data_IF_655208170212
#
_entry.id   IF_655208170212
#
_cell.length_a   1.000
_cell.length_b   1.000
_cell.length_c   1.000
_cell.angle_alpha   90.00
_cell.angle_beta   90.00
_cell.angle_gamma   90.00
#
_symmetry.space_group_name_H-M   'P 1'
#
loop_
_entity.id
_entity.type
_entity.pdbx_description
1 polymer ?
#
# COMPACT_ATOMS: atom_id res chain seq x y z
N UNK A 1 17.25 -18.71 0.57
CA UNK A 1 18.63 -18.19 -0.08
C UNK A 1 19.11 -16.27 0.27
N UNK A 2 20.34 -16.00 1.04
CA UNK A 2 20.12 -14.84 1.59
C UNK A 2 22.14 -14.82 1.77
N UNK A 3 22.79 -15.36 0.94
CA UNK A 3 23.76 -14.71 1.76
C UNK A 3 24.81 -14.58 0.68
N UNK A 4 24.29 -13.69 -0.27
CA UNK A 4 24.91 -12.87 -1.36
C UNK A 4 24.94 -11.37 -1.50
N UNK A 5 24.30 -10.20 -0.10
CA UNK A 5 23.95 -9.16 -0.12
C UNK A 5 25.00 -8.61 0.81
N UNK A 6 26.54 -9.05 1.42
CA UNK A 6 26.84 -8.73 2.06
C UNK A 6 28.27 -7.90 1.71
N UNK A 7 28.17 -6.21 1.30
CA UNK A 7 29.69 -5.63 1.97
C UNK A 7 29.12 -3.89 1.30
N UNK A 8 28.56 -3.19 2.20
CA UNK A 8 28.38 -1.43 1.80
C UNK A 8 27.02 -1.57 1.76
N UNK A 9 26.01 -2.30 2.30
CA UNK A 9 24.38 -1.54 3.28
C UNK A 9 24.61 -0.84 3.76
N UNK A 10 25.33 0.20 4.16
CA UNK A 10 25.19 0.65 5.50
C UNK A 10 25.39 2.50 5.26
N UNK A 11 25.44 2.97 3.78
CA UNK A 11 25.33 4.27 3.86
C UNK A 11 24.04 4.67 2.68
N UNK A 12 23.15 5.41 3.35
CA UNK A 12 22.02 5.46 2.57
C UNK A 12 22.12 6.35 0.76
N UNK A 13 23.39 6.96 0.98
CA UNK A 13 23.78 6.97 -0.52
C UNK A 13 24.18 5.99 -1.89
N UNK A 14 23.96 5.03 -0.99
CA UNK A 14 24.48 3.75 -1.56
C UNK A 14 23.00 3.44 -2.46
N UNK A 15 21.90 3.88 -1.81
CA UNK A 15 20.26 3.56 -2.55
C UNK A 15 19.88 4.89 -2.95
N UNK A 16 20.11 5.92 -2.61
CA UNK A 16 19.62 7.58 -3.17
C UNK A 16 20.75 8.32 -3.37
N UNK A 17 20.62 9.32 -3.76
CA UNK A 17 21.70 10.29 -4.39
C UNK A 17 20.42 11.73 -3.92
N UNK A 18 20.57 12.58 -4.20
CA UNK A 18 20.21 13.96 -3.94
C UNK A 18 19.19 13.97 -5.28
N UNK A 19 18.18 14.57 -4.98
CA UNK A 19 17.28 14.86 -6.05
C UNK A 19 17.82 15.84 -7.01
N UNK A 20 17.66 15.96 -8.74
CA UNK A 20 18.68 16.82 -9.20
C UNK A 20 17.81 18.25 -9.12
N UNK A 21 16.33 18.27 -8.88
CA UNK A 21 15.37 19.03 -8.73
C UNK A 21 14.48 19.16 -7.05
N UNK A 22 14.23 19.77 -6.47
CA UNK A 22 13.86 20.43 -5.32
C UNK A 22 15.02 19.93 -4.25
N UNK A 23 14.45 19.91 -2.63
CA UNK A 23 14.90 19.16 -1.76
C UNK A 23 14.43 17.85 -1.43
N UNK A 24 15.45 17.39 -1.55
CA UNK A 24 14.88 15.36 -0.86
C UNK A 24 15.94 14.49 -1.75
N UNK A 25 15.60 13.30 -1.97
CA UNK A 25 16.38 12.43 -2.52
C UNK A 25 16.13 11.06 -3.66
N UNK A 26 16.46 10.95 -4.53
CA UNK A 26 15.96 10.20 -5.48
C UNK A 26 16.61 8.93 -5.23
N UNK A 27 15.65 7.78 -5.39
CA UNK A 27 15.96 6.22 -5.23
C UNK A 27 16.62 5.64 -5.98
N UNK A 28 17.91 5.60 -6.06
CA UNK A 28 18.39 5.19 -7.45
C UNK A 28 18.50 3.21 -7.40
N UNK A 29 18.28 2.56 -6.32
CA UNK A 29 18.16 1.45 -5.68
C UNK A 29 16.76 0.84 -5.02
N UNK A 30 16.10 0.30 -5.87
CA UNK A 30 14.47 0.08 -5.64
C UNK A 30 14.69 -0.79 -4.48
N UNK A 31 15.55 -1.86 -4.08
CA UNK A 31 15.57 -2.74 -3.11
C UNK A 31 15.61 -2.09 -1.57
N UNK A 32 15.74 -1.04 -1.28
CA UNK A 32 15.56 0.05 -0.53
C UNK A 32 14.32 -0.45 0.43
N UNK A 33 13.27 -0.36 -1.13
CA UNK A 33 11.79 -0.66 -0.02
C UNK A 33 11.92 -1.20 0.81
N UNK A 34 12.35 -2.66 0.36
CA UNK A 34 12.12 -4.05 0.88
C UNK A 34 12.40 -3.59 2.53
N UNK A 35 14.14 -3.23 2.19
CA UNK A 35 14.60 -2.99 3.88
C UNK A 35 13.45 -1.96 4.34
N UNK A 36 13.23 -1.20 4.38
CA UNK A 36 12.36 -0.30 4.70
C UNK A 36 10.90 -0.89 5.81
N UNK A 37 10.28 -1.58 4.43
CA UNK A 37 9.06 -2.71 4.56
C UNK A 37 10.18 -3.99 5.89
N UNK A 38 11.05 -4.44 6.00
CA UNK A 38 11.92 -5.22 6.45
C UNK A 38 11.59 -4.73 8.18
N UNK A 39 12.16 -3.56 8.28
CA UNK A 39 12.89 -2.16 9.54
C UNK A 39 11.32 -2.24 9.90
N UNK A 40 10.21 -2.03 9.27
CA UNK A 40 9.16 -1.63 9.87
C UNK A 40 7.80 -2.79 10.32
N UNK A 41 8.44 -3.87 9.82
CA UNK A 41 7.50 -5.16 10.52
C UNK A 41 8.26 -5.76 11.66
N UNK A 42 9.73 -5.45 11.33
CA UNK A 42 10.70 -6.26 12.32
C UNK A 42 10.15 -5.91 14.28
N UNK A 43 9.28 -5.02 14.47
CA UNK A 43 8.73 -4.56 15.83
C UNK A 43 7.28 -4.82 15.35
N UNK A 44 6.90 -5.75 15.20
CA UNK A 44 5.41 -6.43 15.15
C UNK A 44 4.68 -5.99 16.23
N UNK A 45 5.20 -5.67 16.79
CA UNK A 45 4.28 -6.11 18.85
C UNK A 45 3.94 -4.60 18.69
N UNK A 46 4.79 -3.10 18.05
CA UNK A 46 4.04 -2.04 18.64
C UNK A 46 3.36 -0.92 16.92
N UNK A 47 2.81 -2.25 15.91
CA UNK A 47 2.97 -1.95 14.78
C UNK A 47 1.68 -2.87 14.44
N UNK A 48 0.38 -2.29 15.00
CA UNK A 48 -1.02 -2.90 14.10
C UNK A 48 -1.41 -3.14 13.08
N UNK A 49 -1.23 -1.45 12.52
CA UNK A 49 -1.59 -0.99 11.27
C UNK A 49 -0.53 -0.40 10.44
N UNK A 50 0.24 -1.01 9.03
CA UNK A 50 0.69 -0.71 7.86
C UNK A 50 0.61 0.35 6.97
N UNK A 51 0.58 1.45 6.90
CA UNK A 51 0.23 1.95 5.77
C UNK A 51 1.42 2.29 4.83
N UNK A 52 1.08 1.21 3.55
CA UNK A 52 2.02 2.09 2.60
C UNK A 52 1.09 2.26 1.25
N UNK A 53 1.50 3.35 0.28
CA UNK A 53 1.04 3.76 -0.38
C UNK A 53 1.99 3.61 -1.63
N UNK A 54 1.68 3.50 -3.09
CA UNK A 54 2.61 3.28 -3.63
C UNK A 54 2.15 4.03 -5.22
N UNK A 55 2.77 4.46 -6.26
CA UNK A 55 2.19 4.47 -7.52
C UNK A 55 3.25 3.51 -8.22
N UNK A 56 3.05 3.95 -10.18
CA UNK A 56 3.55 3.38 -11.03
C UNK A 56 5.00 4.07 -10.73
N UNK A 57 5.99 2.79 -10.72
CA UNK A 57 7.21 3.36 -10.71
C UNK A 57 8.15 2.48 -11.58
N UNK A 58 8.85 3.14 -12.62
CA UNK A 58 9.45 2.34 -13.46
C UNK A 58 10.85 1.72 -13.47
N UNK A 59 11.39 2.55 -12.50
CA UNK A 59 12.65 1.86 -12.07
C UNK A 59 12.77 1.05 -11.17
N UNK A 60 11.57 0.60 -10.24
CA UNK A 60 11.49 -0.53 -9.56
C UNK A 60 10.80 -1.49 -10.51
N UNK A 61 9.61 -1.07 -11.42
CA UNK A 61 9.00 -2.24 -12.14
C UNK A 61 9.91 -3.05 -13.23
N UNK A 62 11.23 -2.07 -13.47
CA UNK A 62 12.22 -2.72 -14.42
C UNK A 62 13.09 -3.66 -13.19
N UNK A 63 13.30 -3.26 -12.01
CA UNK A 63 14.01 -4.31 -11.28
C UNK A 63 13.18 -5.57 -10.89
N UNK A 64 11.89 -5.55 -10.46
CA UNK A 64 11.40 -6.52 -9.46
C UNK A 64 9.92 -6.88 -10.20
N UNK A 65 10.18 -7.13 -12.25
CA UNK A 65 9.20 -7.38 -12.93
C UNK A 65 8.13 -6.76 -12.58
N UNK A 66 6.50 -6.87 -13.68
CA UNK A 66 5.61 -6.04 -14.00
C UNK A 66 4.76 -6.03 -12.71
N UNK A 67 5.13 -6.45 -11.52
CA UNK A 67 4.09 -6.44 -10.13
C UNK A 67 4.86 -5.74 -8.83
N UNK A 68 5.38 -4.70 -8.91
CA UNK A 68 6.15 -4.29 -8.31
C UNK A 68 5.07 -4.19 -6.59
N UNK A 69 3.96 -4.12 -6.60
CA UNK A 69 3.04 -4.06 -5.43
C UNK A 69 2.71 -5.33 -5.02
N UNK A 70 2.97 -6.68 -6.02
CA UNK A 70 2.77 -7.88 -4.93
C UNK A 70 4.25 -8.13 -4.16
N UNK A 71 5.41 -7.76 -5.07
CA UNK A 71 6.55 -8.02 -4.12
C UNK A 71 6.58 -7.18 -3.14
N UNK A 72 6.64 -5.85 -2.75
CA UNK A 72 5.99 -5.24 -1.82
C UNK A 72 5.37 -6.23 -0.39
N UNK A 73 4.44 -7.00 -1.35
CA UNK A 73 3.16 -7.24 -0.19
C UNK A 73 3.75 -8.25 0.24
N UNK A 74 4.50 -9.24 -0.73
CA UNK A 74 4.95 -10.47 -0.27
C UNK A 74 6.32 -9.94 0.76
N UNK A 75 6.80 -9.28 0.50
CA UNK A 75 8.17 -8.61 1.30
C UNK A 75 7.53 -8.74 2.98
N UNK A 76 6.10 -8.28 2.71
CA UNK A 76 5.76 -7.57 4.14
C UNK A 76 5.05 -9.22 4.68
N UNK A 77 4.20 -9.74 3.77
CA UNK A 77 3.66 -11.24 4.63
C UNK A 77 4.93 -12.38 4.80
N UNK A 78 6.06 -12.33 4.52
CA UNK A 78 7.07 -13.35 4.64
C UNK A 78 7.98 -12.57 5.96
N UNK A 79 7.92 -11.35 6.36
CA UNK A 79 8.63 -10.70 7.17
C UNK A 79 7.68 -10.96 8.78
N UNK A 80 6.33 -10.94 8.28
CA UNK A 80 5.65 -10.76 9.69
C UNK A 80 5.06 -12.02 10.18
N UNK A 81 5.83 -12.13 11.82
CA UNK A 81 5.63 -13.79 12.01
C UNK A 81 4.37 -14.00 12.35
N UNK A 82 3.04 -12.87 12.08
CA UNK A 82 1.73 -13.63 12.52
C UNK A 82 0.95 -13.47 11.32
N UNK A 83 1.56 -13.55 9.89
CA UNK A 83 0.84 -12.95 9.06
C UNK A 83 -0.19 -13.68 8.60
N UNK A 84 -0.42 -15.00 9.34
CA UNK A 84 -2.01 -15.62 9.38
C UNK A 84 -2.85 -15.05 9.90
N UNK A 85 -3.45 -13.69 10.61
CA UNK A 85 -3.52 -12.97 11.19
C UNK A 85 -3.93 -11.37 10.66
N UNK A 86 -3.53 -11.18 9.22
CA UNK A 86 -3.67 -10.24 8.91
C UNK A 86 -4.86 -9.80 7.54
N UNK A 87 -5.32 -8.77 7.35
CA UNK A 87 -5.92 -8.30 6.34
C UNK A 87 -5.86 -7.59 5.28
N UNK A 88 -5.73 -7.07 4.04
CA UNK A 88 -5.14 -5.81 3.38
C UNK A 88 -6.88 -5.26 3.66
N UNK A 89 -6.47 -3.94 3.72
CA UNK A 89 -7.48 -3.11 3.49
C UNK A 89 -7.31 -2.20 2.29
N UNK A 90 -7.55 -2.69 0.97
CA UNK A 90 -7.43 -1.38 -0.11
C UNK A 90 -8.12 -0.37 -0.37
N UNK A 91 -7.50 1.22 -0.16
CA UNK A 91 -8.30 2.65 -0.22
C UNK A 91 -8.13 2.86 -1.47
N UNK A 92 -9.24 2.89 -2.35
CA UNK A 92 -9.37 3.43 -4.15
C UNK A 92 -10.22 4.52 -3.78
N UNK A 93 -9.94 5.55 -4.62
CA UNK A 93 -10.45 6.84 -5.09
C UNK A 93 -10.32 6.99 -6.96
N UNK A 94 -11.06 7.23 -7.43
CA UNK A 94 -11.56 7.98 -8.78
C UNK A 94 -9.96 8.92 -8.92
N UNK A 95 -10.02 9.64 -10.20
CA UNK A 95 -8.71 10.73 -10.41
C UNK A 95 -9.49 11.75 -10.30
N UNK A 96 -10.66 12.22 -10.55
CA UNK A 96 -11.39 13.35 -10.07
C UNK A 96 -11.12 13.72 -8.55
N UNK A 97 -11.76 12.88 -7.84
CA UNK A 97 -12.10 12.67 -6.07
C UNK A 97 -9.90 13.17 -5.71
N UNK A 98 -9.35 12.65 -6.20
CA UNK A 98 -7.93 12.77 -6.01
C UNK A 98 -7.50 13.44 -6.24
N UNK A 99 -7.71 14.28 -7.54
CA UNK A 99 -7.10 15.95 -7.70
C UNK A 99 -7.75 16.89 -6.83
N UNK A 100 -8.65 17.02 -6.37
CA UNK A 100 -9.98 17.52 -5.45
C UNK A 100 -9.09 17.47 -4.10
N UNK A 101 -9.07 16.33 -3.45
CA UNK A 101 -8.24 16.04 -2.32
C UNK A 101 -6.73 16.85 -2.23
N UNK A 102 -6.33 16.54 -3.32
CA UNK A 102 -4.77 17.05 -3.46
C UNK A 102 -4.69 18.56 -3.33
N UNK A 103 -5.70 19.38 -4.13
CA UNK A 103 -6.11 20.80 -3.90
C UNK A 103 -6.38 21.23 -2.66
N UNK A 104 -7.21 20.91 -2.22
CA UNK A 104 -8.12 20.96 -0.60
C UNK A 104 -6.66 20.69 0.36
N UNK A 105 -5.58 19.72 0.22
CA UNK A 105 -4.44 19.47 1.28
C UNK A 105 -3.85 20.78 1.02
N UNK A 106 -3.20 21.22 -0.36
CA UNK A 106 -2.72 22.30 -0.41
C UNK A 106 -3.05 23.54 0.01
N UNK A 107 -4.66 23.43 -0.52
CA UNK A 107 -5.09 25.10 0.14
C UNK A 107 -4.90 24.82 2.14
N UNK A 108 -4.97 23.60 2.91
CA UNK A 108 -4.57 23.68 4.11
C UNK A 108 -3.25 23.50 4.61
N UNK A 109 -2.38 24.33 4.15
CA UNK A 109 -0.73 23.93 3.87
C UNK A 109 -0.15 22.74 3.66
N UNK A 110 -0.43 21.94 3.36
CA UNK A 110 0.51 20.63 2.51
C UNK A 110 0.79 20.78 1.62
N UNK A 111 1.83 19.95 0.98
CA UNK A 111 2.37 19.77 -0.39
C UNK A 111 1.56 19.38 -1.85
N UNK A 112 1.46 19.78 -2.36
CA UNK A 112 0.91 20.09 -4.08
C UNK A 112 1.52 18.95 -5.00
N UNK A 113 0.39 18.11 -5.23
CA UNK A 113 1.39 16.95 -6.17
C UNK A 113 0.99 17.73 -7.24
N UNK A 114 1.77 17.80 -8.51
CA UNK A 114 1.09 18.32 -9.18
C UNK A 114 0.45 16.95 -10.86
N UNK A 115 0.04 18.39 -11.15
CA UNK A 115 -1.60 17.43 -12.37
C UNK A 115 -0.50 16.79 -13.03
N UNK A 116 0.26 16.79 -13.54
CA UNK A 116 0.73 15.95 -14.81
C UNK A 116 0.92 14.35 -13.87
N UNK A 117 1.75 14.56 -12.21
CA UNK A 117 2.05 13.28 -11.55
C UNK A 117 0.77 12.92 -11.40
N UNK A 118 -0.38 13.64 -10.94
CA UNK A 118 -1.70 12.98 -10.76
C UNK A 118 -1.72 12.06 -11.92
N UNK A 119 -1.88 12.21 -12.99
CA UNK A 119 -2.43 11.83 -14.26
C UNK A 119 -1.43 10.53 -14.67
N UNK A 120 0.21 11.01 -14.45
CA UNK A 120 0.97 9.57 -14.97
C UNK A 120 1.08 8.67 -13.87
N UNK A 121 0.86 8.71 -12.84
CA UNK A 121 1.24 8.16 -11.43
C UNK A 121 0.01 8.01 -10.66
N UNK A 122 -0.95 8.25 -10.77
CA UNK A 122 -1.89 8.30 -9.54
C UNK A 122 -3.32 8.76 -10.48
N UNK A 123 -3.41 8.28 -11.72
CA UNK A 123 -4.49 8.29 -12.21
C UNK A 123 -5.68 7.15 -12.27
N UNK A 124 -4.83 5.79 -12.10
CA UNK A 124 -5.99 4.78 -11.48
C UNK A 124 -5.49 3.85 -10.81
N UNK A 125 -6.20 3.10 -9.61
CA UNK A 125 -5.64 1.84 -8.93
C UNK A 125 -5.11 0.69 -9.91
N UNK A 126 -3.60 0.42 -9.52
CA UNK A 126 -3.13 -0.72 -10.03
C UNK A 126 -3.10 -1.65 -9.25
N UNK A 127 -3.65 -1.59 -7.80
CA UNK A 127 -3.98 -2.54 -6.75
C UNK A 127 -4.86 -3.98 -7.64
N UNK A 128 -4.04 -5.26 -8.32
CA UNK A 128 -4.92 -6.31 -8.58
C UNK A 128 -4.80 -7.71 -7.13
N UNK A 129 -6.21 -7.94 -7.29
CA UNK A 129 -6.47 -9.62 -6.17
C UNK A 129 -7.69 -10.51 -6.89
N UNK A 130 -7.54 -11.35 -6.35
CA UNK A 130 -8.87 -12.46 -6.65
C UNK A 130 -9.37 -11.48 -6.21
N UNK A 131 -10.41 -11.76 -6.57
CA UNK A 131 -12.11 -11.06 -6.41
C UNK A 131 -13.18 -12.42 -6.34
N UNK A 132 -13.53 -12.63 -5.13
CA UNK A 132 -14.82 -13.54 -4.83
C UNK A 132 -16.25 -12.51 -4.88
N UNK A 133 -16.25 -11.70 -4.31
CA UNK A 133 -17.43 -10.41 -4.41
C UNK A 133 -17.37 -8.73 -4.89
N UNK A 134 -17.84 -8.14 -4.44
CA UNK A 134 -17.65 -6.91 -5.12
C UNK A 134 -16.76 -5.73 -4.96
N UNK A 135 -16.73 -6.14 -3.51
CA UNK A 135 -15.65 -5.40 -2.72
C UNK A 135 -14.31 -6.17 -1.70
N UNK A 136 -14.42 -7.44 -2.04
CA UNK A 136 -13.30 -8.23 -1.20
C UNK A 136 -13.36 -9.37 -2.19
N UNK A 137 -12.02 -9.88 -2.07
CA UNK A 137 -11.22 -11.20 -2.07
C UNK A 137 -10.11 -11.59 -1.55
N UNK A 138 -9.05 -12.22 -2.36
CA UNK A 138 -7.54 -12.52 -1.76
C UNK A 138 -6.53 -12.70 -2.79
N UNK A 139 -5.48 -12.82 -1.82
CA UNK A 139 -4.12 -12.71 -2.70
C UNK A 139 -3.70 -13.89 -2.57
N UNK A 140 -2.74 -14.73 -2.88
CA UNK A 140 -1.98 -15.76 -2.41
C UNK A 140 -0.61 -15.16 -2.40
N UNK A 141 -0.27 -15.23 -1.61
CA UNK A 141 1.45 -15.00 -1.43
C UNK A 141 1.96 -16.10 -0.35
N UNK A 142 3.20 -16.95 -1.37
CA UNK A 142 4.17 -17.84 -0.78
C UNK A 142 2.72 -18.88 0.13
N UNK A 143 2.05 -18.97 -0.94
CA UNK A 143 0.95 -20.21 -0.51
C UNK A 143 -0.07 -20.34 0.73
N UNK A 144 -0.20 -18.74 0.85
CA UNK A 144 -0.64 -18.16 1.83
C UNK A 144 -2.03 -17.66 1.42
N UNK A 145 -3.50 -17.33 1.69
CA UNK A 145 -4.19 -16.85 1.22
C UNK A 145 -4.60 -15.51 1.94
N UNK A 146 -4.57 -14.63 1.39
CA UNK A 146 -4.52 -13.32 2.26
C UNK A 146 -5.74 -12.71 2.19
N UNK A 147 -6.68 -12.54 3.15
CA UNK A 147 -8.19 -11.49 2.97
C UNK A 147 -7.84 -9.92 2.03
N UNK A 148 -8.09 -9.23 1.77
CA UNK A 148 -8.66 -8.20 1.11
C UNK A 148 -9.64 -7.53 1.16
N UNK A 149 -10.07 -6.54 1.31
CA UNK A 149 -11.50 -6.22 1.02
C UNK A 149 -11.13 -4.04 0.67
N UNK A 150 -11.63 -4.01 -0.28
CA UNK A 150 -12.03 -2.58 -1.12
C UNK A 150 -12.44 -1.44 -0.52
N UNK A 151 -12.40 -0.83 -0.22
CA UNK A 151 -13.03 0.52 0.37
C UNK A 151 -13.13 1.86 -0.75
N UNK A 152 -14.18 2.00 -1.05
CA UNK A 152 -14.26 3.22 -2.30
C UNK A 152 -14.66 3.85 -1.47
N UNK A 153 -13.25 5.93 -1.36
CA UNK A 153 -13.85 6.55 -0.57
C UNK A 153 -13.51 7.56 -1.44
N UNK A 154 -14.95 7.83 -2.41
CA UNK A 154 -15.12 8.68 -3.77
C UNK A 154 -15.71 9.68 -3.28
N UNK A 155 -15.44 10.30 -1.84
CA UNK A 155 -16.60 11.43 -1.15
C UNK A 155 -15.68 12.12 -0.24
N UNK A 156 -16.08 13.42 -0.69
CA UNK A 156 -15.63 14.41 0.04
C UNK A 156 -16.20 14.37 1.54
N UNK A 157 -16.59 14.20 2.95
CA UNK A 157 -17.26 13.91 3.94
C UNK A 157 -17.39 14.92 4.90
N UNK A 158 -18.62 15.34 5.44
CA UNK A 158 -18.48 16.42 6.77
C UNK A 158 -17.86 15.67 7.80
N UNK A 159 -17.70 15.83 9.16
CA UNK A 159 -17.19 14.85 9.93
C UNK A 159 -18.57 14.12 10.47
N UNK A 160 -19.73 14.16 10.43
CA UNK A 160 -20.61 13.16 11.07
C UNK A 160 -20.58 12.23 9.81
N UNK A 161 -20.92 12.86 8.61
CA UNK A 161 -21.10 11.88 7.59
C UNK A 161 -19.30 10.98 7.63
N UNK A 162 -18.85 11.24 7.64
CA UNK A 162 -17.34 10.88 7.84
C UNK A 162 -17.46 9.61 9.15
N UNK A 163 -17.62 10.45 10.16
CA UNK A 163 -18.14 8.94 11.23
C UNK A 163 -18.75 8.22 10.72
N UNK A 164 -19.87 8.13 10.25
CA UNK A 164 -20.87 6.95 9.94
C UNK A 164 -19.85 6.16 8.76
N UNK A 165 -19.59 6.56 7.86
CA UNK A 165 -18.93 5.83 6.90
C UNK A 165 -17.69 5.71 7.32
N UNK A 166 -17.01 5.47 8.57
CA UNK A 166 -15.55 4.47 8.77
C UNK A 166 -16.21 3.52 9.48
N UNK A 167 -17.70 3.97 10.69
CA UNK A 167 -17.59 2.95 11.24
C UNK A 167 -18.73 1.79 10.56
N UNK A 168 -18.91 2.17 9.25
CA UNK A 168 -19.50 1.15 8.54
C UNK A 168 -18.85 0.12 7.71
N UNK A 169 -17.91 0.86 7.11
CA UNK A 169 -16.33 0.03 6.77
C UNK A 169 -16.08 -0.59 7.26
N UNK A 170 -15.67 -0.23 8.70
CA UNK A 170 -14.64 -1.08 9.64
C UNK A 170 -15.63 -2.21 10.21
N UNK A 171 -16.90 -2.26 9.92
CA UNK A 171 -17.60 -2.95 10.45
C UNK A 171 -17.48 -4.13 9.25
N UNK A 172 -18.36 -3.76 8.23
CA UNK A 172 -17.42 -4.53 6.90
C UNK A 172 -16.32 -5.49 6.96
N UNK A 173 -14.98 -4.51 7.20
CA UNK A 173 -13.92 -5.56 7.21
C UNK A 173 -13.83 -5.91 8.20
N UNK A 174 -14.03 -6.46 9.35
CA UNK A 174 -13.96 -7.11 10.66
C UNK A 174 -14.47 -8.51 10.28
N UNK A 175 -16.02 -8.15 9.91
CA UNK A 175 -16.99 -9.30 9.39
C UNK A 175 -16.47 -10.01 8.00
N UNK A 176 -15.85 -8.99 7.29
CA UNK A 176 -15.43 -9.76 6.05
C UNK A 176 -14.39 -10.94 6.53
N UNK A 177 -13.19 -10.74 7.36
CA UNK A 177 -12.18 -10.79 7.77
C UNK A 177 -12.62 -12.11 9.00
N UNK A 178 -13.36 -12.17 9.97
CA UNK A 178 -14.03 -13.11 11.04
C UNK A 178 -14.79 -14.46 9.96
N UNK A 179 -15.56 -13.95 8.77
CA UNK A 179 -15.99 -15.13 7.62
C UNK A 179 -15.14 -15.93 7.17
N UNK A 180 -13.90 -14.98 6.45
CA UNK A 180 -12.60 -15.74 6.33
C UNK A 180 -12.16 -16.51 6.64
N UNK A 181 -11.71 -16.38 7.64
CA UNK A 181 -11.32 -17.12 8.82
C UNK A 181 -11.83 -18.37 9.39
N UNK A 182 -13.07 -18.53 9.56
CA UNK A 182 -14.11 -19.48 9.80
C UNK A 182 -14.34 -20.18 8.03
N UNK A 183 -14.18 -19.93 7.24
CA UNK A 183 -13.73 -20.75 6.00
C UNK A 183 -15.52 -20.93 5.42
N UNK A 184 -16.15 -19.98 5.55
CA UNK A 184 -17.64 -19.54 5.35
C UNK A 184 -17.64 -19.64 3.76
N UNK A 185 -18.48 -20.08 2.98
CA UNK A 185 -18.64 -19.93 1.28
C UNK A 185 -19.19 -18.04 1.06
N UNK A 186 -18.90 -17.67 -0.14
CA UNK A 186 -19.23 -16.04 -0.25
C UNK A 186 -19.86 -15.97 -1.20
N UNK A 187 -21.01 -16.33 -1.16
CA UNK A 187 -22.25 -16.36 -2.34
C UNK A 187 -22.84 -14.71 -2.90
#
# INVERSE_FOLDING_TARGET
>A
MCEKYNDNINSINHYTKPANLGDGYDIIRPILWDYIIQMAVANSETHNIIQFLRGKAELYESQFSQNAYFHSIESFINTLKNSNNCIVVNLVSNLETRKNRNRIRFENGGHYVSDDTMDKIYSKDIFEYTKTGENFGYLLVAGQTIPVYTIVNDKTLNEIALNNFLEYNVNRVIKYYNDFKEGKTWN
#
